data_IF_023131835625
#
_entry.id   IF_023131835625
#
_cell.length_a   1.000
_cell.length_b   1.000
_cell.length_c   1.000
_cell.angle_alpha   90.00
_cell.angle_beta   90.00
_cell.angle_gamma   90.00
#
_symmetry.space_group_name_H-M   'P 1'
#
loop_
_entity.id
_entity.type
_entity.pdbx_description
1 polymer ?
#
# COMPACT_ATOMS: atom_id res chain seq x y z
N UNK A 1 -63.20 -26.36 28.53
CA UNK A 1 -64.49 -26.68 28.29
C UNK A 1 -64.78 -25.69 28.19
N UNK A 2 -65.62 -25.38 26.70
CA UNK A 2 -66.76 -24.74 26.27
C UNK A 2 -67.54 -23.92 26.77
N UNK A 3 -67.69 -22.42 26.31
CA UNK A 3 -68.21 -22.15 24.64
C UNK A 3 -68.63 -20.83 24.46
N UNK A 4 -68.87 -20.34 23.34
CA UNK A 4 -69.70 -19.41 22.67
C UNK A 4 -70.65 -18.67 23.33
N UNK A 5 -70.42 -17.55 22.90
CA UNK A 5 -72.00 -16.60 22.06
C UNK A 5 -71.52 -16.05 21.09
N UNK A 6 -72.50 -15.42 20.16
CA UNK A 6 -72.46 -14.67 18.76
C UNK A 6 -72.76 -13.63 19.10
N UNK A 7 -72.37 -13.27 17.77
CA UNK A 7 -72.76 -11.47 17.27
C UNK A 7 -72.20 -11.49 15.56
N UNK A 8 -73.56 -11.62 15.13
CA UNK A 8 -73.80 -10.88 13.63
C UNK A 8 -74.23 -9.41 13.92
N UNK A 9 -73.71 -8.37 12.62
CA UNK A 9 -73.81 -8.34 11.07
C UNK A 9 -73.27 -7.21 10.82
N UNK A 10 -72.63 -7.21 9.33
CA UNK A 10 -73.29 -6.22 8.65
C UNK A 10 -72.58 -6.85 7.38
N UNK A 11 -73.12 -7.10 6.15
CA UNK A 11 -72.39 -7.04 4.61
C UNK A 11 -72.17 -5.91 4.16
N UNK A 12 -70.99 -5.73 3.19
CA UNK A 12 -71.13 -4.66 1.90
C UNK A 12 -70.43 -5.42 0.32
N UNK A 13 -71.20 -6.12 -0.27
CA UNK A 13 -70.98 -6.56 -1.65
C UNK A 13 -69.53 -5.47 -2.00
N UNK A 14 -69.11 -6.16 -2.74
CA UNK A 14 -68.08 -5.62 -3.85
C UNK A 14 -67.42 -6.77 -4.80
N UNK A 15 -67.83 -6.66 -6.09
CA UNK A 15 -67.91 -7.27 -7.14
C UNK A 15 -66.64 -7.92 -7.66
N UNK A 16 -66.50 -9.03 -8.42
CA UNK A 16 -65.13 -9.66 -9.08
C UNK A 16 -64.44 -8.81 -10.02
N UNK A 17 -63.12 -9.01 -10.00
CA UNK A 17 -62.51 -7.96 -10.68
C UNK A 17 -61.61 -9.33 -11.64
N UNK A 18 -61.75 -9.43 -12.88
CA UNK A 18 -61.73 -10.13 -13.92
C UNK A 18 -60.07 -10.29 -14.02
N UNK A 19 -59.63 -11.70 -14.31
CA UNK A 19 -58.25 -12.42 -14.25
C UNK A 19 -57.72 -11.57 -16.02
N UNK A 20 -57.54 -10.22 -15.78
CA UNK A 20 -56.22 -9.36 -16.88
C UNK A 20 -55.40 -8.13 -16.66
N UNK A 21 -54.01 -8.84 -15.99
CA UNK A 21 -53.21 -8.00 -15.80
C UNK A 21 -51.69 -9.15 -15.61
N UNK A 22 -51.69 -9.45 -16.70
CA UNK A 22 -49.96 -10.58 -17.00
C UNK A 22 -49.55 -10.47 -18.04
N UNK A 23 -49.84 -9.31 -19.37
CA UNK A 23 -49.61 -9.20 -20.66
C UNK A 23 -48.65 -7.89 -20.89
N UNK A 24 -49.09 -6.98 -19.96
CA UNK A 24 -48.82 -5.31 -20.93
C UNK A 24 -47.57 -5.26 -20.12
N UNK A 25 -46.19 -5.78 -19.73
CA UNK A 25 -45.39 -5.09 -18.59
C UNK A 25 -44.36 -5.31 -19.09
N UNK A 26 -43.78 -6.19 -20.70
CA UNK A 26 -42.68 -6.92 -21.38
C UNK A 26 -42.26 -6.27 -22.38
N UNK A 27 -43.11 -4.61 -22.40
CA UNK A 27 -42.97 -3.88 -24.07
C UNK A 27 -42.97 -2.65 -24.02
N UNK A 28 -42.62 -2.18 -22.96
CA UNK A 28 -42.47 -0.95 -22.55
C UNK A 28 -40.88 -0.39 -22.11
N UNK A 29 -39.99 -1.88 -22.21
CA UNK A 29 -38.47 -1.42 -21.83
C UNK A 29 -37.67 -1.11 -22.88
N UNK A 30 -38.08 -1.86 -24.32
CA UNK A 30 -37.09 -1.97 -25.68
C UNK A 30 -37.51 -0.36 -26.26
N UNK A 31 -37.46 0.81 -25.57
CA UNK A 31 -38.24 1.98 -26.54
C UNK A 31 -37.54 3.39 -25.84
N UNK A 32 -36.45 3.14 -24.56
CA UNK A 32 -36.16 4.33 -23.79
C UNK A 32 -34.38 4.23 -24.03
N UNK A 33 -34.14 3.49 -24.80
CA UNK A 33 -32.48 3.57 -25.54
C UNK A 33 -31.84 3.92 -26.82
N UNK A 34 -33.02 4.52 -27.55
CA UNK A 34 -33.14 4.99 -29.13
C UNK A 34 -33.27 6.41 -28.55
N UNK A 35 -32.84 7.58 -28.58
CA UNK A 35 -32.70 8.81 -28.62
C UNK A 35 -32.34 10.10 -27.85
N UNK A 36 -31.17 10.27 -28.43
CA UNK A 36 -30.25 11.55 -28.24
C UNK A 36 -28.66 11.28 -28.72
N UNK A 37 -28.62 11.51 -29.86
CA UNK A 37 -27.79 12.87 -30.71
C UNK A 37 -26.17 12.44 -30.93
N UNK A 38 -26.15 12.20 -31.85
CA UNK A 38 -25.67 13.44 -33.05
C UNK A 38 -24.81 14.38 -32.84
N UNK A 39 -23.65 13.91 -33.01
CA UNK A 39 -22.51 15.13 -33.43
C UNK A 39 -21.38 14.76 -33.84
N UNK A 40 -20.98 15.20 -35.55
CA UNK A 40 -19.16 15.51 -35.96
C UNK A 40 -18.76 14.00 -36.35
N UNK A 41 -18.22 13.67 -37.36
CA UNK A 41 -17.51 13.89 -38.03
C UNK A 41 -16.65 14.30 -38.40
N UNK A 42 -14.88 13.67 -38.16
CA UNK A 42 -13.69 14.53 -39.20
C UNK A 42 -12.62 13.72 -38.56
N UNK A 43 -11.78 13.42 -39.75
CA UNK A 43 -11.54 12.47 -40.87
C UNK A 43 -10.46 11.47 -40.28
N UNK A 44 -10.50 10.39 -40.81
CA UNK A 44 -9.82 8.85 -41.22
C UNK A 44 -8.61 9.04 -41.35
N UNK A 45 -7.31 8.99 -40.27
CA UNK A 45 -6.60 8.81 -40.27
C UNK A 45 -5.82 7.61 -40.83
N UNK A 46 -5.38 6.82 -42.12
CA UNK A 46 -5.34 6.14 -42.49
C UNK A 46 -3.47 5.77 -41.64
N UNK A 47 -3.76 4.95 -41.12
CA UNK A 47 -2.24 4.31 -40.70
C UNK A 47 -1.79 3.04 -41.27
N UNK A 48 -1.31 2.75 -42.44
CA UNK A 48 -0.55 1.74 -42.61
C UNK A 48 0.36 0.98 -41.57
N UNK A 49 -0.20 -0.46 -41.04
CA UNK A 49 0.97 -1.01 -40.62
C UNK A 49 1.76 -1.52 -41.61
N UNK A 50 3.09 -1.49 -41.63
CA UNK A 50 3.86 -2.23 -42.53
C UNK A 50 4.28 -3.09 -41.32
N UNK A 51 4.17 -4.88 -41.99
CA UNK A 51 4.70 -5.69 -41.37
C UNK A 51 5.93 -5.68 -41.68
N UNK A 52 6.93 -5.30 -40.52
CA UNK A 52 8.53 -5.70 -40.71
C UNK A 52 8.58 -6.99 -40.05
N UNK A 53 8.78 -7.78 -40.52
CA UNK A 53 9.71 -9.62 -39.58
C UNK A 53 10.70 -9.03 -39.71
N UNK A 54 11.53 -9.12 -38.60
CA UNK A 54 12.76 -10.08 -38.24
C UNK A 54 12.97 -10.90 -38.49
N UNK A 55 13.88 -11.83 -39.42
CA UNK A 55 14.83 -12.61 -39.71
C UNK A 55 15.44 -13.15 -38.06
N UNK A 56 15.26 -14.68 -37.75
CA UNK A 56 15.64 -15.28 -37.07
C UNK A 56 17.40 -14.88 -37.25
N UNK A 57 17.80 -14.48 -36.78
CA UNK A 57 19.40 -14.93 -36.30
C UNK A 57 20.08 -15.88 -35.32
N UNK A 58 20.60 -16.50 -35.46
CA UNK A 58 21.10 -16.97 -34.16
C UNK A 58 21.73 -17.01 -33.73
N UNK A 59 21.72 -16.49 -32.11
CA UNK A 59 22.81 -16.03 -31.41
C UNK A 59 23.60 -17.05 -31.12
N UNK A 60 24.88 -16.66 -30.87
CA UNK A 60 26.06 -17.98 -30.22
C UNK A 60 25.80 -17.96 -28.85
N UNK A 61 26.17 -19.13 -27.97
CA UNK A 61 26.61 -19.57 -27.23
C UNK A 61 27.55 -18.44 -26.20
N UNK A 62 27.26 -18.04 -25.28
CA UNK A 62 28.26 -16.72 -24.41
C UNK A 62 28.06 -17.58 -22.71
N UNK A 63 29.31 -17.72 -23.24
CA UNK A 63 29.75 -18.61 -21.58
C UNK A 63 29.58 -17.92 -20.33
N UNK A 64 28.67 -17.62 -19.71
CA UNK A 64 29.15 -17.17 -18.34
C UNK A 64 30.51 -17.11 -17.53
N UNK A 65 30.99 -16.42 -17.56
CA UNK A 65 31.97 -16.22 -16.73
C UNK A 65 31.76 -15.47 -15.49
N UNK A 66 31.77 -16.19 -14.51
CA UNK A 66 31.74 -16.04 -13.20
C UNK A 66 32.60 -14.59 -12.80
N UNK A 67 32.29 -13.66 -12.29
CA UNK A 67 33.56 -12.55 -12.05
C UNK A 67 34.33 -12.85 -10.83
N UNK A 68 35.64 -13.05 -11.60
CA UNK A 68 36.89 -12.76 -10.40
C UNK A 68 36.59 -11.47 -10.28
N UNK A 69 36.72 -11.27 -8.86
CA UNK A 69 37.39 -10.04 -8.33
C UNK A 69 39.11 -10.21 -8.31
N UNK A 70 39.60 -9.58 -9.52
CA UNK A 70 40.82 -9.51 -9.44
C UNK A 70 41.46 -8.30 -8.60
N UNK A 71 41.91 -8.52 -7.52
CA UNK A 71 42.48 -7.65 -6.76
C UNK A 71 43.99 -6.66 -7.63
N UNK A 72 43.07 -5.74 -8.33
CA UNK A 72 44.11 -4.71 -8.66
C UNK A 72 44.33 -3.43 -7.49
N UNK A 73 46.08 -3.02 -6.91
CA UNK A 73 45.92 -2.11 -6.08
C UNK A 73 46.13 -1.09 -6.39
N UNK A 74 46.00 0.21 -5.89
CA UNK A 74 46.00 1.65 -5.78
C UNK A 74 45.29 2.64 -6.89
N UNK A 75 44.57 3.40 -5.94
CA UNK A 75 44.33 4.57 -6.79
C UNK A 75 43.48 5.62 -5.42
N UNK A 76 44.27 6.40 -4.40
CA UNK A 76 43.47 7.56 -4.20
C UNK A 76 42.34 7.13 -3.02
N UNK A 77 42.49 7.09 -1.78
CA UNK A 77 41.30 7.38 -0.58
C UNK A 77 40.46 8.29 -1.10
N UNK A 78 39.06 7.98 -1.32
CA UNK A 78 38.02 8.86 -1.66
C UNK A 78 38.00 9.94 -0.81
N UNK A 79 38.44 11.77 -1.02
CA UNK A 79 38.27 12.45 0.29
C UNK A 79 37.20 11.94 0.59
N UNK A 80 37.69 12.44 2.28
CA UNK A 80 36.55 12.00 3.03
C UNK A 80 35.49 12.54 3.50
N UNK A 81 34.37 12.62 2.88
CA UNK A 81 33.42 13.44 2.84
C UNK A 81 33.25 14.08 4.07
N UNK A 82 32.80 16.08 3.99
CA UNK A 82 32.74 16.24 5.28
C UNK A 82 31.66 15.74 6.26
N UNK A 83 31.53 15.53 7.48
CA UNK A 83 31.05 14.88 8.16
C UNK A 83 29.77 15.70 8.39
N UNK A 84 28.50 14.85 7.91
CA UNK A 84 27.28 15.29 7.85
C UNK A 84 27.15 16.01 9.05
N UNK A 85 25.70 16.94 8.75
CA UNK A 85 25.11 17.94 9.87
C UNK A 85 24.64 17.18 10.47
N UNK A 86 24.83 18.31 12.00
CA UNK A 86 23.90 18.12 13.20
C UNK A 86 22.76 17.49 12.94
N UNK A 87 22.34 16.21 13.37
CA UNK A 87 21.04 15.68 13.44
C UNK A 87 19.73 16.81 14.19
N UNK A 88 19.04 17.77 13.32
CA UNK A 88 17.82 18.64 13.80
C UNK A 88 16.82 17.53 14.34
N UNK A 89 16.52 18.12 16.06
CA UNK A 89 15.34 17.26 16.14
C UNK A 89 13.84 17.43 14.91
N UNK A 90 13.15 16.31 14.83
CA UNK A 90 12.12 16.59 13.76
C UNK A 90 11.00 17.76 14.31
N UNK A 91 10.34 18.65 13.80
CA UNK A 91 9.55 19.64 14.15
C UNK A 91 8.53 18.75 14.03
N UNK A 92 7.46 19.66 14.44
CA UNK A 92 5.68 19.34 14.32
C UNK A 92 5.56 19.18 12.93
N UNK A 93 6.26 19.58 12.22
CA UNK A 93 5.78 20.07 10.68
C UNK A 93 5.79 18.88 9.92
N UNK A 94 6.35 17.46 10.38
CA UNK A 94 5.96 16.52 9.86
C UNK A 94 5.33 15.42 10.52
N UNK A 95 4.45 14.41 9.73
CA UNK A 95 3.91 13.86 10.00
C UNK A 95 4.25 11.95 9.28
N UNK A 96 4.15 10.96 9.93
CA UNK A 96 4.13 9.50 9.57
C UNK A 96 2.33 9.42 9.61
N UNK A 97 1.88 8.28 8.41
CA UNK A 97 1.01 8.07 8.68
C UNK A 97 0.27 6.48 7.70
N UNK A 98 0.43 5.96 8.88
CA UNK A 98 -0.03 4.35 8.45
C UNK A 98 -0.98 3.97 8.49
N UNK A 99 -1.48 2.48 7.16
CA UNK A 99 -2.86 2.06 7.65
C UNK A 99 -2.21 0.68 7.70
N UNK A 100 -3.09 0.05 8.67
CA UNK A 100 -3.51 -1.09 9.21
C UNK A 100 -4.60 -1.90 9.67
N UNK A 101 -5.21 -2.30 8.84
CA UNK A 101 -6.75 -2.42 8.37
C UNK A 101 -7.00 -4.03 8.39
N UNK A 102 -7.88 -4.53 8.87
CA UNK A 102 -8.48 -6.12 8.91
C UNK A 102 -7.88 -7.14 9.74
N UNK A 103 -8.41 -8.29 9.90
CA UNK A 103 -8.11 -9.07 11.34
C UNK A 103 -6.87 -9.48 11.23
N UNK A 104 -6.23 -10.10 9.58
CA UNK A 104 -4.78 -10.55 9.51
C UNK A 104 -4.04 -9.44 10.31
N UNK A 105 -4.03 -8.25 9.61
CA UNK A 105 -3.09 -7.06 10.61
C UNK A 105 -3.62 -6.42 11.37
N UNK A 106 -4.26 -6.64 12.19
CA UNK A 106 -4.32 -6.38 13.58
C UNK A 106 -4.09 -7.36 14.35
N UNK A 107 -4.26 -9.00 13.96
CA UNK A 107 -3.01 -10.32 14.64
C UNK A 107 -1.58 -10.64 14.57
N UNK A 108 -1.00 -9.43 13.64
CA UNK A 108 -0.19 -9.07 12.67
C UNK A 108 0.92 -8.15 14.13
N UNK A 109 2.34 -8.24 13.94
CA UNK A 109 3.54 -7.47 14.24
C UNK A 109 4.24 -6.53 13.53
N UNK A 110 3.30 -6.26 12.23
CA UNK A 110 3.81 -5.03 11.73
C UNK A 110 3.95 -4.02 11.87
N UNK A 111 2.68 -2.76 12.74
CA UNK A 111 2.77 -2.12 13.20
C UNK A 111 3.55 -1.70 14.64
N UNK A 112 4.10 -3.22 14.87
CA UNK A 112 5.35 -2.93 16.14
C UNK A 112 6.71 -3.10 15.75
N UNK A 113 6.48 -3.52 14.14
CA UNK A 113 7.87 -3.75 13.68
C UNK A 113 8.75 -1.84 13.33
N UNK A 114 7.42 -1.32 12.46
CA UNK A 114 6.86 0.07 12.01
C UNK A 114 7.61 1.28 12.95
N UNK A 115 6.87 0.66 14.31
CA UNK A 115 7.13 1.75 15.60
C UNK A 115 8.56 1.97 15.99
N UNK A 116 8.90 0.58 16.07
CA UNK A 116 10.14 0.45 16.45
C UNK A 116 11.14 0.58 15.71
N UNK A 117 11.40 0.27 14.47
CA UNK A 117 12.30 0.55 13.91
C UNK A 117 12.23 1.98 13.30
N UNK A 118 11.00 3.14 13.55
CA UNK A 118 11.19 4.53 13.18
C UNK A 118 11.72 5.02 14.32
N UNK A 119 11.56 4.57 15.83
CA UNK A 119 11.97 5.19 16.86
C UNK A 119 13.36 4.45 17.08
N UNK A 120 13.94 3.51 17.15
CA UNK A 120 14.83 3.03 17.08
C UNK A 120 16.00 3.12 16.69
N UNK A 121 15.89 2.74 15.05
CA UNK A 121 17.07 3.16 13.77
C UNK A 121 16.16 4.41 13.18
N UNK A 122 15.32 4.70 12.43
CA UNK A 122 14.78 5.98 12.11
C UNK A 122 15.36 7.29 13.10
N UNK A 123 15.44 7.23 14.42
CA UNK A 123 15.68 8.18 14.81
C UNK A 123 13.93 9.60 15.02
N UNK A 124 13.00 8.74 14.75
CA UNK A 124 12.35 9.62 14.25
C UNK A 124 11.28 9.67 15.67
N UNK A 125 11.21 11.31 16.06
CA UNK A 125 10.42 11.72 17.06
C UNK A 125 9.10 12.32 16.87
N UNK A 126 8.89 12.77 15.68
CA UNK A 126 7.52 13.16 15.15
C UNK A 126 6.42 12.69 15.47
N UNK A 127 5.68 12.70 14.74
CA UNK A 127 3.98 12.52 14.55
C UNK A 127 4.16 11.00 13.84
N UNK A 128 3.65 10.07 14.55
CA UNK A 128 3.07 8.71 13.65
C UNK A 128 1.61 8.54 14.04
N UNK A 129 1.03 8.19 12.77
CA UNK A 129 -0.22 8.41 12.91
C UNK A 129 -0.68 6.85 12.33
N UNK A 130 -1.45 6.24 13.05
CA UNK A 130 -1.98 5.10 12.78
C UNK A 130 -3.64 5.16 12.54
N UNK A 131 -4.24 4.43 11.25
CA UNK A 131 -5.37 4.37 11.16
C UNK A 131 -5.72 2.45 11.11
N UNK A 132 -6.57 2.03 11.89
CA UNK A 132 -6.96 0.94 12.29
C UNK A 132 -8.20 0.93 12.50
N UNK A 133 -8.79 -0.71 12.34
CA UNK A 133 -10.29 -0.85 12.63
C UNK A 133 -10.17 -2.10 13.50
N UNK A 134 -8.63 -2.28 14.56
CA UNK A 134 -8.60 -3.24 15.35
C UNK A 134 -8.88 -2.04 16.78
N UNK A 135 -9.47 -2.63 17.76
CA UNK A 135 -9.45 -1.80 18.99
C UNK A 135 -8.21 -1.30 19.38
N UNK A 136 -8.79 -0.35 20.08
CA UNK A 136 -7.51 0.79 20.53
C UNK A 136 -6.47 -0.29 21.86
N UNK A 137 -7.13 -0.95 22.55
CA UNK A 137 -6.42 -1.80 23.48
C UNK A 137 -5.51 -2.57 22.85
N UNK A 138 -5.77 -3.18 21.52
CA UNK A 138 -4.58 -4.05 20.89
C UNK A 138 -2.90 -3.02 20.97
N UNK A 139 -2.78 -2.05 21.14
CA UNK A 139 -1.65 -1.49 21.02
C UNK A 139 -1.53 -0.76 22.30
N UNK A 140 -2.26 -1.13 22.99
CA UNK A 140 -1.84 -0.15 24.96
C UNK A 140 -0.96 -0.60 25.08
N UNK A 141 0.19 -1.62 24.86
CA UNK A 141 1.69 -1.88 25.16
C UNK A 141 2.89 -1.21 24.17
N UNK A 142 2.24 -0.32 23.54
CA UNK A 142 2.89 0.44 22.48
C UNK A 142 3.06 2.26 23.16
N UNK A 143 1.77 2.39 23.77
CA UNK A 143 1.76 3.46 24.24
C UNK A 143 2.53 3.43 25.38
N UNK A 144 2.32 2.61 26.43
CA UNK A 144 3.20 2.31 27.94
C UNK A 144 4.70 2.30 28.07
N UNK A 145 5.17 1.54 26.79
CA UNK A 145 6.50 1.10 26.32
C UNK A 145 7.60 2.00 26.82
N UNK A 146 6.91 3.39 26.17
CA UNK A 146 7.77 4.92 25.93
C UNK A 146 8.03 5.71 27.05
N UNK A 147 6.75 4.92 27.98
CA UNK A 147 6.99 6.05 29.27
C UNK A 147 7.78 5.06 30.64
N UNK A 148 8.13 4.08 30.35
CA UNK A 148 8.74 3.14 31.88
C UNK A 148 10.00 3.39 31.29
N UNK A 149 10.98 3.77 30.61
CA UNK A 149 12.54 3.68 30.62
C UNK A 149 13.12 4.61 31.11
N UNK A 150 12.72 6.08 31.26
CA UNK A 150 13.00 6.90 31.86
C UNK A 150 12.38 7.52 33.24
N UNK A 151 12.32 7.16 34.39
CA UNK A 151 11.99 7.65 35.75
C UNK A 151 12.43 9.23 35.63
N UNK A 152 12.53 10.12 34.49
CA UNK A 152 13.05 11.18 34.36
C UNK A 152 11.33 11.92 34.50
N UNK A 153 10.81 12.94 34.76
CA UNK A 153 9.30 13.02 35.26
C UNK A 153 9.08 13.74 34.42
N UNK A 154 9.73 13.99 33.04
CA UNK A 154 9.70 14.98 32.22
C UNK A 154 9.11 14.63 30.49
N UNK A 155 8.11 14.32 30.87
CA UNK A 155 7.03 13.75 29.10
C UNK A 155 7.14 13.97 28.18
N UNK A 156 7.95 12.43 28.14
CA UNK A 156 7.85 12.18 26.52
C UNK A 156 6.86 12.18 25.62
N UNK A 157 6.20 13.56 25.44
CA UNK A 157 5.50 13.30 24.55
C UNK A 157 5.04 12.19 23.42
N UNK A 158 4.55 11.18 23.71
CA UNK A 158 4.42 9.96 23.25
C UNK A 158 3.73 10.94 21.77
N UNK A 159 4.43 10.95 20.50
CA UNK A 159 3.30 11.17 19.51
C UNK A 159 2.97 10.26 18.32
N UNK A 160 2.76 9.30 19.10
CA UNK A 160 1.84 8.10 18.98
C UNK A 160 0.36 8.37 18.79
N UNK A 161 -0.38 8.32 17.35
CA UNK A 161 -1.92 8.42 17.64
C UNK A 161 -2.58 7.40 16.94
N UNK A 162 -3.27 6.66 17.52
CA UNK A 162 -4.16 5.46 17.15
C UNK A 162 -5.91 6.36 16.84
N UNK A 163 -6.26 6.16 15.21
CA UNK A 163 -7.55 6.50 14.87
C UNK A 163 -8.05 5.28 14.08
N UNK A 164 -9.07 5.78 14.50
CA UNK A 164 -10.28 4.56 14.06
C UNK A 164 -11.02 5.17 12.59
N UNK A 165 -10.57 3.85 11.67
CA UNK A 165 -11.63 4.55 10.27
C UNK A 165 -13.13 5.07 10.97
N UNK A 166 -13.31 6.59 11.19
CA UNK A 166 -14.71 6.42 11.60
C UNK A 166 -15.55 6.04 10.87
N UNK A 167 -16.74 5.93 11.45
CA UNK A 167 -18.10 4.86 10.61
C UNK A 167 -18.54 6.69 9.97
N UNK A 168 -18.54 7.01 8.66
CA UNK A 168 -19.11 7.32 7.89
C UNK A 168 -20.20 6.41 7.77
N UNK A 169 -22.03 6.95 7.82
CA UNK A 169 -22.74 5.99 8.07
C UNK A 169 -23.15 5.36 6.92
N UNK A 170 -22.13 5.16 5.27
CA UNK A 170 -21.45 4.53 5.16
C UNK A 170 -19.92 4.43 4.49
N UNK A 171 -19.07 3.52 5.39
CA UNK A 171 -17.90 3.31 4.43
C UNK A 171 -18.71 2.52 3.01
N UNK A 172 -18.71 2.79 1.59
CA UNK A 172 -19.22 2.82 0.33
C UNK A 172 -19.20 0.85 1.03
N UNK A 173 -20.53 0.63 1.26
CA UNK A 173 -20.54 -0.90 0.95
C UNK A 173 -19.80 -1.63 0.35
N UNK A 174 -19.00 -2.38 0.38
CA UNK A 174 -17.84 -2.78 -0.13
C UNK A 174 -18.05 -3.37 -1.69
N UNK A 175 -17.80 -1.79 -2.78
CA UNK A 175 -18.21 -1.55 -3.46
C UNK A 175 -17.09 -2.25 -4.56
N UNK A 176 -16.05 -2.54 -3.95
CA UNK A 176 -15.31 -3.17 -4.99
C UNK A 176 -15.17 -5.16 -4.49
N UNK A 177 -15.07 -5.84 -5.94
CA UNK A 177 -15.12 -7.39 -5.99
C UNK A 177 -14.32 -7.73 -5.29
N UNK A 178 -12.84 -7.09 -4.54
CA UNK A 178 -11.64 -7.43 -4.25
C UNK A 178 -11.53 -6.93 -2.26
N UNK A 179 -11.67 -7.87 -1.60
CA UNK A 179 -11.65 -7.26 -0.30
C UNK A 179 -10.19 -6.34 0.06
N UNK A 180 -9.53 -6.33 -0.33
CA UNK A 180 -8.28 -5.75 -0.30
C UNK A 180 -8.33 -4.51 -0.35
N UNK A 181 -8.77 -3.98 -1.54
CA UNK A 181 -9.20 -2.53 -2.34
C UNK A 181 -10.12 -1.99 -1.22
N UNK A 182 -11.10 -2.53 -0.48
CA UNK A 182 -11.91 -1.69 0.56
C UNK A 182 -10.86 -1.10 1.92
N UNK A 183 -9.79 -1.69 1.84
CA UNK A 183 -9.05 -1.08 3.00
C UNK A 183 -8.07 -0.10 2.11
N UNK A 184 -7.43 -0.55 0.85
CA UNK A 184 -6.89 0.65 0.10
C UNK A 184 -7.25 1.99 -0.27
N UNK A 185 -8.29 1.89 -0.46
CA UNK A 185 -9.29 3.53 -0.17
C UNK A 185 -8.59 4.03 0.61
N UNK A 186 -8.27 3.67 1.66
CA UNK A 186 -8.19 4.82 3.04
C UNK A 186 -7.17 5.19 2.76
N UNK A 187 -5.93 5.34 2.02
CA UNK A 187 -4.64 5.49 1.51
C UNK A 187 -5.20 7.39 1.12
N UNK A 188 -6.20 7.45 0.50
CA UNK A 188 -7.07 8.97 -0.39
C UNK A 188 -7.21 9.30 0.53
N UNK A 189 -7.79 9.22 2.23
CA UNK A 189 -8.54 10.02 3.01
C UNK A 189 -6.90 10.23 4.10
N UNK A 190 -5.96 10.14 3.77
CA UNK A 190 -5.03 10.68 4.47
C UNK A 190 -5.39 11.93 5.27
N UNK A 191 -5.06 13.16 4.84
CA UNK A 191 -5.42 14.36 4.77
C UNK A 191 -6.52 15.00 5.65
N UNK A 192 -7.72 14.21 5.19
CA UNK A 192 -9.30 14.45 5.61
C UNK A 192 -9.25 13.77 7.17
N UNK A 193 -8.43 13.19 7.88
CA UNK A 193 -8.38 12.28 8.62
C UNK A 193 -7.23 13.00 9.67
N UNK A 194 -6.49 13.72 9.35
CA UNK A 194 -5.61 14.39 10.07
C UNK A 194 -6.37 15.87 10.48
N UNK A 195 -7.07 16.49 9.37
CA UNK A 195 -8.07 17.87 9.73
C UNK A 195 -8.96 17.51 10.77
N UNK A 196 -9.24 16.12 11.01
CA UNK A 196 -10.57 15.97 12.18
C UNK A 196 -9.87 16.03 13.37
N UNK A 197 -8.22 15.90 13.64
CA UNK A 197 -7.87 16.39 14.42
C UNK A 197 -6.89 17.52 14.71
N UNK A 198 -7.61 18.48 16.08
CA UNK A 198 -6.45 19.40 16.44
C UNK A 198 -5.11 19.54 16.36
N UNK A 199 -4.40 18.34 17.03
CA UNK A 199 -3.30 17.70 17.18
C UNK A 199 -2.62 18.25 16.10
N UNK A 200 -2.81 18.12 15.06
CA UNK A 200 -2.01 18.27 13.78
C UNK A 200 -2.08 19.07 12.82
N UNK A 201 -2.81 20.30 13.58
CA UNK A 201 -3.06 21.50 13.22
C UNK A 201 -1.56 22.35 12.65
N UNK A 202 0.30 21.63 12.70
CA UNK A 202 1.04 22.12 12.56
C UNK A 202 1.86 21.48 11.94
N UNK A 203 0.56 20.49 11.19
CA UNK A 203 1.65 19.40 10.77
C UNK A 203 1.48 19.95 9.06
N UNK A 204 2.92 20.20 8.32
CA UNK A 204 2.07 20.69 6.80
C UNK A 204 3.03 19.45 5.63
N UNK A 205 3.64 18.52 6.17
CA UNK A 205 3.85 17.30 5.37
C UNK A 205 3.96 15.90 6.01
N UNK A 206 2.90 15.28 5.15
CA UNK A 206 2.63 13.67 5.56
C UNK A 206 3.19 12.84 4.97
N UNK A 207 4.26 12.08 5.15
CA UNK A 207 4.74 10.88 4.55
C UNK A 207 4.15 9.53 4.67
N UNK A 208 2.71 8.92 4.13
CA UNK A 208 2.06 7.86 4.41
C UNK A 208 3.32 6.55 3.75
N UNK A 209 3.28 6.11 4.97
CA UNK A 209 4.13 4.67 4.34
C UNK A 209 2.99 3.20 4.68
N UNK A 210 3.52 2.16 3.71
CA UNK A 210 3.07 0.49 3.82
C UNK A 210 3.07 0.36 5.48
N UNK A 211 2.60 -0.39 6.17
CA UNK A 211 2.91 -0.80 7.34
C UNK A 211 4.25 -1.99 7.34
N UNK A 212 4.70 -2.59 6.11
CA UNK A 212 5.63 -3.17 6.10
C UNK A 212 6.97 -3.16 5.82
N UNK A 213 7.13 -1.54 6.18
CA UNK A 213 7.98 -0.99 5.29
C UNK A 213 8.61 -0.60 6.69
N UNK A 214 9.90 -1.15 7.47
CA UNK A 214 10.86 -0.53 8.26
C UNK A 214 12.30 0.60 8.11
N UNK A 215 12.60 0.64 8.71
CA UNK A 215 13.89 1.85 8.60
C UNK A 215 15.18 0.99 9.00
N UNK A 216 15.87 0.89 7.82
CA UNK A 216 17.41 0.97 8.10
C UNK A 216 18.56 2.01 8.43
N UNK A 217 17.97 3.06 8.66
CA UNK A 217 18.76 4.34 9.01
C UNK A 217 17.85 5.38 9.01
N UNK A 218 18.69 6.29 9.51
CA UNK A 218 18.23 7.50 9.90
C UNK A 218 17.22 8.58 9.11
N UNK A 219 15.68 9.33 9.92
CA UNK A 219 14.89 9.39 8.53
C UNK A 219 15.06 10.92 8.30
N UNK A 220 15.86 11.36 8.97
CA UNK A 220 16.00 12.88 9.21
C UNK A 220 16.42 13.44 7.51
N UNK A 221 17.81 12.18 7.18
CA UNK A 221 18.56 12.53 6.38
C UNK A 221 18.27 12.37 4.93
N UNK A 222 16.99 11.20 5.12
CA UNK A 222 16.31 11.03 3.50
C UNK A 222 15.54 12.08 3.77
N UNK A 223 14.43 12.51 4.46
CA UNK A 223 13.02 13.96 4.55
C UNK A 223 14.32 14.93 3.83
N UNK A 224 14.92 15.11 4.37
CA UNK A 224 16.04 16.39 3.86
C UNK A 224 16.29 16.21 2.41
N UNK A 225 16.61 15.38 2.39
CA UNK A 225 16.76 14.85 0.64
C UNK A 225 15.93 14.95 -0.23
N UNK A 226 14.46 14.27 0.12
CA UNK A 226 13.44 14.51 -0.80
C UNK A 226 13.31 15.56 -0.90
N UNK A 227 12.59 16.49 0.48
CA UNK A 227 11.82 17.63 0.17
C UNK A 227 12.97 18.55 -0.63
N UNK A 228 14.84 18.57 -0.39
CA UNK A 228 14.92 19.47 -1.35
C UNK A 228 15.35 18.77 -2.85
N UNK A 229 15.34 17.73 -3.12
CA UNK A 229 15.75 17.22 -4.73
C UNK A 229 14.32 17.37 -4.98
N UNK A 230 13.19 16.82 -4.84
CA UNK A 230 11.98 17.20 -5.41
C UNK A 230 11.26 18.82 -5.07
N UNK A 231 11.87 19.61 -4.38
CA UNK A 231 11.53 20.92 -3.93
C UNK A 231 9.44 20.73 -3.52
N UNK A 232 9.74 19.80 -2.19
CA UNK A 232 8.23 19.49 -1.88
C UNK A 232 7.87 20.60 -1.13
N UNK A 233 7.25 21.77 -1.72
CA UNK A 233 6.92 23.18 -0.58
C UNK A 233 5.07 22.88 -1.47
N UNK A 234 4.79 24.15 -1.12
CA UNK A 234 3.14 24.83 -1.23
C UNK A 234 3.89 25.45 -2.64
N UNK A 235 2.69 25.06 -3.41
CA UNK A 235 3.00 25.74 -5.07
C UNK A 235 1.67 25.54 -5.40
N UNK A 236 1.46 26.24 -6.72
CA UNK A 236 0.07 27.21 -7.29
C UNK A 236 -0.48 25.51 -7.62
N UNK A 237 -0.09 24.51 -8.36
CA UNK A 237 -0.26 23.28 -8.96
C UNK A 237 -0.71 21.97 -7.72
N UNK A 238 -1.64 21.50 -7.59
CA UNK A 238 -2.24 20.27 -6.79
C UNK A 238 -0.88 18.94 -7.06
N UNK A 239 -0.01 19.07 -6.03
CA UNK A 239 0.92 17.35 -6.09
C UNK A 239 1.13 16.52 -5.56
N UNK A 240 1.29 15.40 -5.54
CA UNK A 240 1.33 14.28 -3.83
C UNK A 240 2.49 14.03 -5.27
N UNK A 241 3.76 13.13 -4.56
CA UNK A 241 5.07 12.91 -4.79
C UNK A 241 5.35 11.43 -4.56
N UNK A 242 5.57 10.48 -5.76
CA UNK A 242 5.06 9.07 -4.95
C UNK A 242 6.57 8.22 -5.68
N UNK A 243 6.99 7.38 -5.18
CA UNK A 243 8.47 6.63 -6.20
C UNK A 243 7.68 5.70 -6.94
N UNK A 244 8.95 5.76 -7.54
CA UNK A 244 9.02 4.97 -8.90
C UNK A 244 8.41 2.86 -8.28
N UNK A 245 7.63 2.57 -8.86
CA UNK A 245 7.43 1.13 -8.73
C UNK A 245 8.28 0.27 -8.87
N UNK A 246 8.62 -1.14 -8.50
CA UNK A 246 9.36 -2.25 -9.34
C UNK A 246 9.83 -2.38 -10.13
N UNK A 247 8.38 -2.33 -11.24
CA UNK A 247 8.74 -2.35 -12.74
C UNK A 247 9.62 -2.00 -13.98
N UNK A 248 10.78 -2.13 -13.84
CA UNK A 248 12.07 -1.60 -14.32
C UNK A 248 11.25 -0.97 -15.63
N UNK A 249 10.55 -1.91 -16.74
CA UNK A 249 9.91 -1.20 -17.73
C UNK A 249 8.50 -0.17 -17.70
N UNK A 250 8.11 -0.09 -16.56
CA UNK A 250 7.16 0.50 -16.71
C UNK A 250 7.07 1.65 -15.19
N UNK A 251 7.11 3.18 -15.46
CA UNK A 251 7.34 4.29 -14.32
C UNK A 251 6.36 4.48 -13.74
N UNK A 252 5.46 3.60 -13.13
CA UNK A 252 4.10 3.85 -12.83
C UNK A 252 4.83 3.92 -11.24
N UNK A 253 3.81 5.42 -10.72
CA UNK A 253 4.02 5.67 -8.99
C UNK A 253 3.55 3.99 -7.95
N UNK A 254 4.46 4.21 -7.13
CA UNK A 254 3.81 2.92 -5.96
C UNK A 254 3.17 4.04 -5.27
N UNK A 255 1.66 3.01 -4.74
CA UNK A 255 1.04 3.63 -3.87
C UNK A 255 1.10 3.41 -2.71
N UNK A 256 2.01 2.59 -2.28
CA UNK A 256 2.90 2.10 -0.64
C UNK A 256 3.77 3.28 0.18
N UNK A 257 4.04 4.04 -0.46
CA UNK A 257 4.93 5.41 -0.30
C UNK A 257 4.70 6.81 -0.97
N UNK A 258 3.87 7.47 -0.15
CA UNK A 258 3.78 9.40 -0.63
C UNK A 258 3.74 9.87 -0.04
N UNK A 259 4.23 11.30 -0.34
CA UNK A 259 4.54 12.33 0.58
C UNK A 259 3.16 13.48 0.27
N UNK A 260 2.68 13.93 0.96
CA UNK A 260 1.60 14.71 0.90
C UNK A 260 1.57 16.02 1.45
N UNK A 261 1.45 17.31 1.15
CA UNK A 261 1.65 18.61 1.17
C UNK A 261 0.12 19.03 1.67
N UNK A 262 -0.55 19.61 2.92
CA UNK A 262 -1.63 19.58 3.14
C UNK A 262 -1.94 20.89 2.25
N UNK A 263 -0.97 21.91 2.29
CA UNK A 263 -1.26 23.48 2.17
C UNK A 263 -1.01 23.44 0.20
N UNK A 264 -0.43 22.20 -0.42
CA UNK A 264 0.05 21.90 -1.77
C UNK A 264 -1.32 21.44 -2.73
N UNK A 265 -2.43 21.39 -1.92
CA UNK A 265 -3.57 20.74 -2.93
C UNK A 265 -3.35 19.36 -3.19
N UNK A 266 -2.35 18.84 -2.34
CA UNK A 266 -2.52 17.20 -2.40
C UNK A 266 -3.88 16.88 -1.82
N UNK A 267 -4.87 17.07 -1.61
CA UNK A 267 -6.29 16.55 -1.40
C UNK A 267 -6.87 16.41 -2.46
N UNK A 268 -6.74 17.69 -3.29
CA UNK A 268 -7.29 17.06 -4.67
C UNK A 268 -6.50 16.04 -5.74
N UNK A 269 -5.38 15.81 -5.64
CA UNK A 269 -4.84 14.39 -6.05
C UNK A 269 -5.30 13.21 -5.67
N UNK A 270 -5.39 13.09 -4.73
CA UNK A 270 -5.96 12.17 -3.49
C UNK A 270 -7.51 12.30 -3.69
N UNK A 271 -8.38 12.79 -3.68
CA UNK A 271 -9.68 13.01 -4.42
C UNK A 271 -9.65 12.37 -6.12
N UNK A 272 -8.78 12.94 -6.85
CA UNK A 272 -9.02 12.23 -8.73
C UNK A 272 -8.64 10.68 -8.26
N UNK A 273 -7.51 10.80 -6.93
CA UNK A 273 -7.59 8.58 -7.37
C UNK A 273 -8.58 8.09 -6.84
N UNK A 274 -8.78 8.48 -5.62
CA UNK A 274 -10.41 7.98 -5.08
C UNK A 274 -11.42 7.84 -6.18
N UNK A 275 -11.50 9.01 -6.60
CA UNK A 275 -12.81 8.45 -7.79
C UNK A 275 -12.59 7.96 -8.85
N UNK A 276 -10.99 7.78 -9.22
CA UNK A 276 -10.64 6.71 -10.21
C UNK A 276 -10.54 5.22 -9.85
N UNK A 277 -10.59 5.23 -8.84
CA UNK A 277 -10.50 3.60 -8.33
C UNK A 277 -12.11 3.35 -7.83
N UNK A 278 -12.94 4.72 -7.64
CA UNK A 278 -14.76 4.23 -7.73
C UNK A 278 -15.09 4.17 -9.23
N UNK A 279 -14.43 4.33 -10.29
CA UNK A 279 -14.62 4.38 -10.93
C UNK A 279 -14.79 2.45 -11.85
N UNK A 280 -14.18 1.65 -11.43
CA UNK A 280 -13.65 0.33 -11.89
C UNK A 280 -13.36 -0.43 -10.48
N UNK A 281 -14.83 -1.28 -10.07
CA UNK A 281 -15.22 -2.13 -9.44
C UNK A 281 -14.29 -3.26 -9.71
N UNK A 282 -13.42 -3.57 -10.90
CA UNK A 282 -12.80 -5.06 -11.25
C UNK A 282 -11.41 -4.87 -10.98
N UNK A 283 -11.05 -3.29 -10.41
CA UNK A 283 -9.40 -3.26 -10.14
C UNK A 283 -8.75 -4.17 -8.84
N UNK A 284 -8.21 -5.11 -9.36
CA UNK A 284 -7.39 -5.89 -8.15
C UNK A 284 -6.66 -4.71 -6.92
N UNK A 285 -5.97 -3.76 -8.24
CA UNK A 285 -5.03 -3.04 -7.31
C UNK A 285 -5.33 -1.56 -7.15
N UNK A 286 -4.80 -0.61 -6.07
CA UNK A 286 -5.15 1.14 -6.31
C UNK A 286 -3.81 1.67 -7.35
N UNK A 287 -3.06 0.39 -7.71
CA UNK A 287 -1.96 0.83 -8.73
C UNK A 287 -2.69 0.78 -10.21
N UNK A 288 -3.51 -0.03 -10.26
CA UNK A 288 -3.83 0.03 -11.93
C UNK A 288 -4.91 1.07 -11.88
N UNK A 289 -5.47 1.52 -10.71
CA UNK A 289 -6.44 2.82 -10.43
C UNK A 289 -5.29 3.88 -11.12
N UNK A 290 -4.42 4.44 -10.07
CA UNK A 290 -3.22 5.24 -10.52
C UNK A 290 -2.93 5.53 -11.78
N UNK A 291 -2.85 4.20 -12.22
CA UNK A 291 -2.22 4.08 -13.98
C UNK A 291 -3.12 4.69 -14.71
N UNK A 292 -4.59 4.83 -14.36
CA UNK A 292 -5.59 5.41 -15.82
C UNK A 292 -5.60 7.09 -14.92
N UNK A 293 -5.22 7.53 -14.32
CA UNK A 293 -5.62 8.94 -13.45
C UNK A 293 -4.74 9.32 -14.30
N UNK A 294 -3.54 8.92 -14.43
CA UNK A 294 -1.99 9.49 -15.16
C UNK A 294 -1.81 9.67 -16.52
N UNK A 295 -3.03 8.49 -16.77
CA UNK A 295 -3.30 8.87 -18.67
C UNK A 295 -4.28 9.24 -18.97
N UNK A 296 -5.16 9.46 -17.97
CA UNK A 296 -6.23 10.63 -18.22
C UNK A 296 -5.89 12.35 -18.59
N UNK A 297 -6.10 12.75 -19.67
CA UNK A 297 -6.02 14.23 -20.41
C UNK A 297 -6.57 14.97 -19.41
N UNK A 298 -8.13 15.06 -18.39
CA UNK A 298 -8.72 16.05 -17.81
C UNK A 298 -7.85 15.72 -16.35
N UNK A 299 -6.62 15.39 -15.75
CA UNK A 299 -6.27 15.31 -14.58
C UNK A 299 -5.67 16.81 -14.19
N UNK A 300 -6.58 17.12 -13.39
CA UNK A 300 -5.96 18.53 -12.88
C UNK A 300 -4.83 18.68 -11.52
N UNK A 301 -4.04 17.47 -11.60
CA UNK A 301 -3.07 17.45 -10.59
C UNK A 301 -1.63 16.33 -11.36
N UNK A 302 -0.86 16.92 -10.49
CA UNK A 302 0.40 15.88 -10.96
C UNK A 302 1.06 15.15 -9.54
N UNK A 303 1.20 13.81 -10.38
CA UNK A 303 1.89 13.07 -9.63
C UNK A 303 3.26 13.24 -10.04
N UNK A 304 3.95 13.42 -8.69
CA UNK A 304 5.82 13.40 -9.02
C UNK A 304 6.12 12.52 -8.82
N UNK A 305 6.90 11.63 -9.82
CA UNK A 305 7.37 10.42 -9.82
C UNK A 305 9.22 10.52 -9.25
N UNK A 306 8.76 10.06 -8.44
CA UNK A 306 10.25 10.02 -7.40
C UNK A 306 11.32 8.96 -7.72
N UNK A 307 12.81 9.15 -8.13
CA UNK A 307 13.48 8.14 -8.40
C UNK A 307 13.78 6.97 -7.49
N UNK A 308 13.93 5.41 -7.19
CA UNK A 308 14.20 4.45 -6.90
C UNK A 308 15.79 4.61 -6.79
N UNK A 309 15.90 4.95 -5.76
CA UNK A 309 17.77 4.90 -5.10
C UNK A 309 17.87 3.79 -4.30
N UNK A 310 18.27 2.93 -4.36
CA UNK A 310 18.71 1.81 -3.24
C UNK A 310 18.83 2.33 -1.67
N UNK A 311 19.95 3.51 -1.22
CA UNK A 311 20.48 3.92 -0.47
C UNK A 311 19.12 4.70 0.44
N UNK A 312 17.91 5.07 -0.43
CA UNK A 312 16.93 5.50 0.78
C UNK A 312 15.07 4.63 0.13
N UNK A 313 15.56 3.69 -0.78
CA UNK A 313 14.53 2.46 -0.83
C UNK A 313 14.62 1.27 -1.46
N UNK A 314 14.76 0.63 -0.56
CA UNK A 314 15.04 -1.02 -0.79
C UNK A 314 13.74 -2.10 -0.56
N UNK A 315 13.74 -2.51 -1.88
CA UNK A 315 13.28 -3.89 -1.83
C UNK A 315 13.61 -5.33 -1.93
N UNK A 316 14.05 -5.79 -0.32
CA UNK A 316 14.73 -7.23 -0.37
C UNK A 316 14.06 -8.20 -1.31
N UNK A 317 15.27 -8.64 -1.93
CA UNK A 317 14.66 -9.87 -2.47
C UNK A 317 15.23 -11.56 -1.32
N UNK A 318 15.08 -12.29 -1.87
CA UNK A 318 15.35 -13.28 -0.64
C UNK A 318 16.46 -13.66 -1.29
N UNK A 319 17.43 -13.56 -2.61
CA UNK A 319 18.79 -13.47 -2.35
C UNK A 319 19.49 -12.22 -1.46
N UNK A 320 19.12 -11.72 -1.70
CA UNK A 320 19.48 -10.24 -0.64
C UNK A 320 19.67 -10.63 0.85
N UNK A 321 18.59 -11.27 1.28
CA UNK A 321 18.37 -11.77 2.54
C UNK A 321 19.21 -12.94 2.75
N UNK A 322 19.57 -13.87 2.10
CA UNK A 322 20.44 -15.20 2.25
C UNK A 322 22.00 -14.39 2.30
N UNK A 323 22.00 -13.80 1.50
CA UNK A 323 23.22 -13.40 1.00
C UNK A 323 23.84 -12.64 2.51
N UNK A 324 23.37 -11.18 3.02
CA UNK A 324 22.63 -10.46 4.25
C UNK A 324 23.50 -11.34 5.21
N UNK A 325 22.83 -12.27 5.59
CA UNK A 325 22.59 -13.37 6.81
C UNK A 325 23.83 -14.38 6.52
N UNK A 326 23.87 -14.87 5.41
CA UNK A 326 25.63 -15.88 5.63
C UNK A 326 26.75 -15.07 5.44
N UNK A 327 26.59 -13.40 5.41
CA UNK A 327 27.37 -12.80 5.86
C UNK A 327 28.01 -12.43 7.38
N UNK A 328 26.70 -11.92 7.95
CA UNK A 328 26.61 -11.49 9.60
C UNK A 328 26.95 -13.28 9.72
N UNK A 329 26.79 -14.20 9.52
CA UNK A 329 26.96 -15.92 10.46
C UNK A 329 28.45 -15.64 10.27
N UNK A 330 29.40 -15.33 9.11
CA UNK A 330 30.79 -15.46 8.81
C UNK A 330 31.64 -14.76 9.46
N UNK A 331 31.31 -13.65 9.76
CA UNK A 331 31.74 -11.84 10.22
C UNK A 331 31.34 -11.43 11.60
N UNK A 332 32.00 -12.65 12.48
CA UNK A 332 31.44 -11.72 14.05
C UNK A 332 32.18 -10.41 14.51
N UNK A 333 33.49 -9.94 13.48
CA UNK A 333 34.24 -9.25 14.37
C UNK A 333 34.22 -7.99 13.28
N UNK A 334 33.78 -7.84 12.29
CA UNK A 334 34.08 -6.88 10.99
C UNK A 334 32.71 -6.51 10.36
N UNK A 335 31.36 -6.71 11.29
CA UNK A 335 29.98 -6.53 10.52
C UNK A 335 30.23 -4.89 9.92
N UNK A 336 29.86 -4.74 8.72
CA UNK A 336 29.74 -3.48 8.46
C UNK A 336 28.51 -2.79 9.04
N UNK A 337 28.57 -1.24 9.56
CA UNK A 337 27.23 -1.13 10.33
C UNK A 337 26.42 -0.80 9.22
N UNK A 338 24.76 -1.63 10.29
CA UNK A 338 23.88 -2.25 8.95
C UNK A 338 23.07 -0.82 8.40
N UNK A 339 24.06 0.99 9.23
CA UNK A 339 23.72 1.82 8.56
C UNK A 339 24.45 2.29 6.80
N UNK A 340 25.27 0.85 6.72
CA UNK A 340 25.95 1.20 5.13
C UNK A 340 25.13 0.11 4.86
N UNK A 341 24.81 -0.80 4.82
CA UNK A 341 24.19 -1.64 3.92
C UNK A 341 22.68 -1.55 3.89
N UNK A 342 21.75 -0.72 4.61
CA UNK A 342 20.37 -0.88 4.40
C UNK A 342 20.03 0.31 3.82
N UNK A 343 18.85 0.62 2.92
CA UNK A 343 17.89 1.70 2.18
C UNK A 343 17.42 2.19 4.13
N UNK A 344 17.72 3.68 3.75
CA UNK A 344 16.40 4.14 4.44
C UNK A 344 15.19 3.94 4.66
N UNK A 345 14.25 3.43 4.20
CA UNK A 345 13.15 2.54 3.56
C UNK A 345 13.35 0.92 3.55
N UNK A 346 13.04 0.40 3.92
CA UNK A 346 13.13 -1.37 3.72
C UNK A 346 11.55 -1.95 3.48
N UNK A 347 11.26 -1.92 2.50
CA UNK A 347 9.96 -2.37 1.80
C UNK A 347 10.06 -4.07 1.93
N UNK A 348 9.78 -4.54 2.90
CA UNK A 348 9.23 -6.30 3.11
C UNK A 348 8.09 -6.64 1.88
N UNK A 349 8.19 -7.15 0.41
CA UNK A 349 6.57 -7.46 -0.24
C UNK A 349 6.03 -8.55 -0.02
N UNK A 350 5.15 -8.46 1.06
CA UNK A 350 4.09 -9.96 1.10
C UNK A 350 4.14 -10.05 0.12
N UNK A 351 3.95 -9.78 -1.15
CA UNK A 351 3.43 -10.24 -2.55
C UNK A 351 3.85 -10.83 -3.58
N UNK A 352 5.33 -10.77 -3.10
CA UNK A 352 6.52 -11.54 -4.05
C UNK A 352 7.58 -12.44 -3.56
N UNK A 353 6.46 -12.93 -2.54
CA UNK A 353 6.66 -14.36 -1.63
C UNK A 353 8.33 -14.50 -1.09
N UNK A 354 8.81 -12.86 -0.62
CA UNK A 354 10.24 -13.46 -0.05
C UNK A 354 10.26 -13.31 1.37
N UNK A 355 8.47 -13.23 1.70
CA UNK A 355 8.97 -13.40 3.43
C UNK A 355 8.32 -15.13 3.33
N UNK A 356 7.55 -15.57 2.55
CA UNK A 356 7.59 -16.98 2.57
C UNK A 356 8.61 -18.04 2.50
N UNK A 357 9.53 -17.40 1.22
CA UNK A 357 10.22 -18.48 0.29
C UNK A 357 11.61 -18.17 1.47
N UNK A 358 12.12 -17.63 2.14
CA UNK A 358 12.88 -17.24 3.14
C UNK A 358 12.78 -17.74 4.26
N UNK A 359 13.83 -18.80 4.82
CA UNK A 359 13.67 -19.62 6.24
C UNK A 359 12.86 -18.70 7.61
N UNK A 360 12.67 -19.05 7.82
CA UNK A 360 11.79 -18.37 9.32
C UNK A 360 13.29 -17.79 10.37
N UNK A 361 14.29 -18.91 10.13
CA UNK A 361 15.41 -18.47 11.24
C UNK A 361 16.51 -16.86 10.43
N UNK A 362 16.42 -17.59 8.90
CA UNK A 362 17.20 -16.53 8.05
C UNK A 362 16.77 -15.08 8.02
N UNK A 363 15.09 -15.13 7.90
CA UNK A 363 14.23 -14.13 8.06
C UNK A 363 14.33 -12.94 9.87
N UNK A 364 14.78 -14.57 10.58
CA UNK A 364 14.93 -13.62 12.04
C UNK A 364 15.93 -13.08 12.29
N UNK A 365 17.39 -13.61 11.54
CA UNK A 365 18.15 -13.02 11.91
C UNK A 365 18.78 -11.67 11.06
N UNK A 366 18.23 -11.71 9.61
CA UNK A 366 18.09 -10.47 8.73
C UNK A 366 17.27 -9.70 9.63
N UNK A 367 15.99 -9.83 9.99
CA UNK A 367 14.99 -8.89 10.40
C UNK A 367 15.69 -8.40 12.11
N UNK A 368 16.59 -8.80 12.87
CA UNK A 368 17.25 -8.86 14.24
C UNK A 368 18.61 -7.61 13.89
N UNK A 369 19.26 -8.04 12.64
CA UNK A 369 20.24 -7.06 12.14
C UNK A 369 19.63 -5.75 11.92
N UNK A 370 18.68 -5.59 10.42
CA UNK A 370 17.98 -4.17 10.58
C UNK A 370 17.64 -3.50 11.67
N UNK A 371 16.74 -4.09 12.72
CA UNK A 371 16.02 -3.61 13.48
C UNK A 371 16.84 -2.87 14.76
N UNK A 372 18.79 -3.53 14.66
CA UNK A 372 19.37 -3.30 15.53
C UNK A 372 19.47 -4.13 16.59
N UNK A 373 18.64 -5.16 16.79
CA UNK A 373 18.87 -6.09 18.39
C UNK A 373 20.36 -6.31 18.46
N UNK A 374 20.90 -6.46 19.74
CA UNK A 374 21.99 -7.00 20.09
C UNK A 374 21.73 -8.66 20.16
N UNK A 375 22.82 -9.16 20.14
CA UNK A 375 22.70 -10.66 20.44
C UNK A 375 22.27 -11.03 21.40
N UNK A 376 21.23 -11.75 22.22
CA UNK A 376 20.17 -12.57 22.93
C UNK A 376 19.38 -11.05 23.50
N UNK A 377 19.15 -10.17 23.27
CA UNK A 377 18.26 -8.97 23.25
C UNK A 377 16.92 -9.65 23.15
N UNK A 378 16.07 -9.61 24.52
CA UNK A 378 14.60 -10.23 23.77
C UNK A 378 13.83 -9.42 23.03
N UNK A 379 13.27 -10.40 22.09
CA UNK A 379 12.05 -10.00 21.33
C UNK A 379 10.11 -10.00 22.19
N UNK A 380 10.19 -8.92 23.00
CA UNK A 380 9.03 -9.07 23.88
C UNK A 380 7.86 -8.33 22.88
N UNK A 381 7.84 -7.93 21.78
CA UNK A 381 6.89 -7.68 21.07
C UNK A 381 6.79 -8.48 19.48
N UNK A 382 7.43 -9.64 19.15
CA UNK A 382 7.90 -10.12 18.30
C UNK A 382 8.01 -10.10 16.87
N UNK A 383 8.66 -8.91 16.92
CA UNK A 383 8.80 -7.79 15.85
C UNK A 383 10.24 -8.84 14.83
N UNK A 384 10.62 -9.69 15.19
CA UNK A 384 11.92 -10.59 14.41
C UNK A 384 11.32 -11.89 14.03
N UNK A 385 10.33 -12.14 15.04
CA UNK A 385 10.02 -13.55 14.72
C UNK A 385 9.26 -13.53 13.09
N UNK A 386 9.20 -14.92 12.31
CA UNK A 386 8.39 -14.57 11.08
C UNK A 386 6.98 -14.80 11.49
N UNK A 387 6.47 -13.12 10.83
CA UNK A 387 5.12 -13.23 10.39
C UNK A 387 4.61 -13.81 8.90
N UNK A 388 3.82 -15.05 9.31
CA UNK A 388 2.82 -15.35 8.19
C UNK A 388 1.50 -14.49 8.65
N UNK A 389 1.72 -13.74 7.07
CA UNK A 389 0.40 -13.06 6.75
C UNK A 389 -0.18 -14.54 6.04
N UNK A 390 -0.78 -15.02 6.66
CA UNK A 390 -1.67 -16.18 5.33
C UNK A 390 -1.74 -15.70 4.34
N UNK A 391 -1.21 -16.92 3.03
CA UNK A 391 -1.78 -16.78 1.86
C UNK A 391 -3.15 -17.31 2.13
N UNK A 392 -3.92 -16.88 1.41
CA UNK A 392 -5.29 -17.62 0.97
C UNK A 392 -4.91 -18.69 0.34
N UNK A 393 -5.02 -19.84 1.23
CA UNK A 393 -5.30 -21.56 0.72
C UNK A 393 -5.82 -21.20 -0.62
N UNK A 394 -5.47 -20.32 -2.09
CA UNK A 394 -6.23 -20.66 -3.55
C UNK A 394 -5.87 -22.56 -3.53
N UNK A 395 -7.27 -22.94 -2.86
CA UNK A 395 -7.66 -23.80 -3.10
C UNK A 395 -7.93 -24.00 -4.54
N UNK A 396 -6.77 -24.48 -5.25
CA UNK A 396 -6.59 -24.60 -6.72
C UNK A 396 -8.11 -25.44 -6.80
N UNK A 397 -8.79 -24.46 -7.50
CA UNK A 397 -10.02 -25.19 -8.32
C UNK A 397 -9.79 -26.14 -9.16
N UNK A 398 -10.09 -27.61 -8.74
CA UNK A 398 -9.79 -28.41 -9.57
C UNK A 398 -10.49 -28.22 -10.96
N UNK A 399 -9.56 -28.30 -11.68
CA UNK A 399 -9.65 -28.37 -13.00
C UNK A 399 -10.29 -29.28 -13.68
N UNK A 400 -10.70 -29.96 -12.82
CA UNK A 400 -12.28 -30.80 -12.82
C UNK A 400 -13.29 -29.99 -13.27
N UNK A 401 -14.04 -28.87 -12.10
CA UNK A 401 -14.79 -28.05 -12.32
C UNK A 401 -15.01 -27.31 -13.44
N UNK A 402 -13.83 -27.04 -13.89
CA UNK A 402 -13.79 -26.14 -14.93
C UNK A 402 -13.53 -27.02 -15.98
N UNK A 403 -13.71 -28.21 -16.28
CA UNK A 403 -13.93 -29.10 -17.74
C UNK A 403 -15.80 -29.55 -17.30
N UNK A 404 -15.94 -29.94 -16.34
CA UNK A 404 -17.59 -29.57 -15.92
C UNK A 404 -18.18 -28.21 -17.11
N UNK A 405 -18.04 -27.17 -16.37
CA UNK A 405 -18.22 -25.88 -16.77
C UNK A 405 -17.86 -25.71 -18.43
N UNK A 406 -17.54 -26.36 -19.35
CA UNK A 406 -16.71 -26.38 -20.92
C UNK A 406 -17.89 -27.10 -21.35
N UNK A 407 -18.09 -28.61 -20.44
CA UNK A 407 -19.22 -29.43 -21.14
C UNK A 407 -20.75 -29.36 -20.82
N UNK A 408 -21.13 -28.90 -20.28
CA UNK A 408 -22.32 -27.94 -20.42
C UNK A 408 -22.69 -26.82 -21.23
N UNK A 409 -21.55 -26.13 -21.86
CA UNK A 409 -21.61 -25.04 -22.59
C UNK A 409 -21.60 -25.77 -23.87
N UNK A 410 -21.42 -26.83 -24.21
CA UNK A 410 -20.76 -27.83 -25.59
C UNK A 410 -22.55 -28.31 -25.67
N UNK A 411 -22.94 -28.70 -24.62
CA UNK A 411 -24.33 -29.37 -24.82
C UNK A 411 -25.43 -28.64 -25.33
N UNK A 412 -25.88 -26.99 -25.04
CA UNK A 412 -26.87 -26.26 -25.35
C UNK A 412 -26.98 -25.57 -27.12
N UNK A 413 -25.94 -25.95 -27.27
CA UNK A 413 -25.70 -25.84 -29.45
C UNK A 413 -26.17 -26.72 -30.36
N UNK A 414 -26.83 -27.96 -29.76
CA UNK A 414 -27.24 -28.88 -30.56
C UNK A 414 -28.92 -28.98 -30.29
N UNK A 415 -29.48 -28.06 -30.04
CA UNK A 415 -31.23 -28.48 -30.72
C UNK A 415 -31.74 -27.53 -31.09
#
# INVERSE_FOLDING_TARGET
MANISTGKTNSRRRSPVTTKTLVWLSLAFILIFRASETIRTSPQYVLEWTQDTPSKEALPSSQTSTPRFSADPISTAPEEAPPPPPIKPFDDKRAIFLISMGEKAANGTLVERFLWSARNIGKYNGWIILLTDAPHSRYDHLQLSNNNKNHDTNTVDDKFVILNPSLHENPPKPVFTFDAMNFKIYKTYVLEYLDRDSRFQNVELVYYLDVDIVFGNALQRFFDYLEREYEIKAGPQPKVWMFEGHEKRRKIPQGGQMILHRKAGSQTCLNEWRASMMTNFEDLADQSAMKRLIKSPERKCEFVLMKREARYIQFPETADIEDRVGFLQNHTRRVPKARDYYGSLVHFRNTALVMKDTSAEALEYYMRDIMGFQPGQPDEFGITTKVLMSTPKIKKLNTDTQVHLQSLSAKDSSN
#
